data_IF_415145032804
#
_entry.id   IF_415145032804
#
_cell.length_a   1.000
_cell.length_b   1.000
_cell.length_c   1.000
_cell.angle_alpha   90.00
_cell.angle_beta   90.00
_cell.angle_gamma   90.00
#
_symmetry.space_group_name_H-M   'P 1'
#
loop_
_entity.id
_entity.type
_entity.pdbx_description
1 polymer ?
#
# COMPACT_ATOMS: atom_id res chain seq x y z
N UNK A 1 1.34 5.88 22.70
CA UNK A 1 1.53 4.67 22.02
C UNK A 1 0.53 4.23 21.26
N UNK A 2 0.37 4.76 20.05
CA UNK A 2 -0.34 5.08 19.43
C UNK A 2 -0.89 3.88 18.64
N UNK A 3 -1.87 4.16 18.31
CA UNK A 3 -3.29 2.91 18.05
C UNK A 3 -3.44 2.17 16.54
N UNK A 4 -2.42 2.53 15.71
CA UNK A 4 -2.17 1.08 14.91
C UNK A 4 -1.87 0.21 15.43
N UNK A 5 -2.87 -0.62 15.45
CA UNK A 5 -3.32 -2.01 16.17
C UNK A 5 -2.76 -2.79 15.66
N UNK A 6 -2.29 -4.00 16.45
CA UNK A 6 -1.78 -4.94 16.05
C UNK A 6 -1.85 -5.95 14.87
N UNK A 7 -1.77 -7.52 14.52
CA UNK A 7 -1.69 -7.96 13.45
C UNK A 7 -3.27 -7.79 12.82
N UNK A 8 -3.11 -7.68 11.22
CA UNK A 8 -4.21 -7.84 10.45
C UNK A 8 -4.95 -8.98 10.19
N UNK A 9 -5.92 -9.08 10.66
CA UNK A 9 -6.34 -10.60 9.89
C UNK A 9 -6.75 -10.45 9.10
N UNK A 10 -6.12 -11.47 8.31
CA UNK A 10 -5.69 -11.59 6.78
C UNK A 10 -6.84 -13.36 6.60
N UNK A 11 -7.06 -13.85 7.31
CA UNK A 11 -8.00 -15.13 6.95
C UNK A 11 -7.11 -16.35 7.07
N UNK A 12 -7.34 -17.48 6.67
CA UNK A 12 -6.35 -18.54 6.13
C UNK A 12 -5.76 -18.64 4.52
N UNK A 13 -4.75 -19.39 4.51
CA UNK A 13 -4.56 -19.99 3.23
C UNK A 13 -5.51 -20.49 2.50
N UNK A 14 -5.73 -19.97 1.10
CA UNK A 14 -7.19 -21.08 0.76
C UNK A 14 -6.74 -22.24 0.20
N UNK A 15 -7.61 -23.64 0.17
CA UNK A 15 -7.52 -24.49 -0.20
C UNK A 15 -6.88 -24.39 -1.59
N UNK A 16 -5.96 -25.95 -1.71
CA UNK A 16 -5.09 -25.75 -3.44
C UNK A 16 -6.43 -26.18 -4.36
N UNK A 17 -6.03 -25.39 -5.22
CA UNK A 17 -6.89 -25.49 -6.14
C UNK A 17 -7.69 -24.49 -6.69
N UNK A 18 -7.97 -23.58 -5.63
CA UNK A 18 -8.86 -22.11 -5.61
C UNK A 18 -8.49 -21.61 -6.71
N UNK A 19 -9.70 -20.80 -7.34
CA UNK A 19 -9.71 -20.09 -8.65
C UNK A 19 -9.77 -18.41 -8.30
N UNK A 20 -8.78 -17.65 -8.76
CA UNK A 20 -8.99 -16.47 -8.37
C UNK A 20 -8.52 -15.44 -10.18
N UNK A 21 -9.05 -14.23 -10.25
CA UNK A 21 -8.99 -13.68 -11.56
C UNK A 21 -7.99 -12.92 -11.47
N UNK A 22 -6.94 -12.85 -10.37
CA UNK A 22 -5.98 -12.01 -10.34
C UNK A 22 -5.48 -12.37 -8.86
N UNK A 23 -3.67 -12.66 -9.01
CA UNK A 23 -2.95 -13.24 -8.02
C UNK A 23 -1.88 -11.94 -7.87
N UNK A 24 -1.69 -11.30 -6.55
CA UNK A 24 -0.92 -10.70 -6.80
C UNK A 24 0.12 -10.65 -5.37
N UNK A 25 1.64 -10.79 -5.64
CA UNK A 25 2.77 -10.96 -4.49
C UNK A 25 3.50 -9.55 -4.25
N UNK A 26 2.82 -9.67 -3.00
CA UNK A 26 3.92 -8.49 -1.96
C UNK A 26 2.45 -7.27 -1.61
N UNK A 27 2.29 -7.13 -0.34
CA UNK A 27 1.94 -6.48 0.40
C UNK A 27 1.99 -5.05 0.65
N UNK A 28 2.61 -4.80 0.00
CA UNK A 28 3.46 -3.18 -0.22
C UNK A 28 2.50 -2.27 -0.74
N UNK A 29 2.54 -0.85 -0.91
CA UNK A 29 1.98 0.15 -1.38
C UNK A 29 1.17 0.26 -2.58
N UNK A 30 2.09 -0.82 -3.55
CA UNK A 30 1.97 -0.83 -4.70
C UNK A 30 1.01 -2.22 -5.13
N UNK A 31 1.13 -3.39 -4.38
CA UNK A 31 0.69 -4.68 -4.46
C UNK A 31 -0.74 -4.02 -3.71
N UNK A 32 -0.91 -3.66 -2.22
CA UNK A 32 -2.04 -3.21 -1.65
C UNK A 32 -3.06 -2.41 -2.86
N UNK A 33 -2.53 -1.22 -3.66
CA UNK A 33 -3.04 -0.98 -4.62
C UNK A 33 -3.72 -1.66 -5.61
N UNK A 34 -2.80 -1.96 -6.23
CA UNK A 34 -3.18 -2.83 -7.61
C UNK A 34 -4.21 -4.47 -6.93
N UNK A 35 -4.11 -4.99 -5.61
CA UNK A 35 -4.92 -5.83 -5.66
C UNK A 35 -6.38 -4.83 -4.98
N UNK A 36 -6.90 -4.17 -4.26
CA UNK A 36 -7.70 -2.79 -4.27
C UNK A 36 -8.55 -2.72 -5.58
N UNK A 37 -8.24 -2.18 -6.39
CA UNK A 37 -8.44 -1.76 -7.98
C UNK A 37 -8.82 -3.10 -8.41
N UNK A 38 -7.98 -4.08 -8.58
CA UNK A 38 -8.38 -4.95 -9.10
C UNK A 38 -9.62 -5.73 -7.94
N UNK A 39 -9.95 -5.72 -7.24
CA UNK A 39 -11.10 -6.02 -6.69
C UNK A 39 -12.34 -4.89 -6.79
N UNK A 40 -11.96 -3.69 -6.71
CA UNK A 40 -13.65 -2.78 -6.65
C UNK A 40 -13.96 -2.92 -8.36
N UNK A 41 -12.80 -3.61 -9.33
CA UNK A 41 -13.51 -3.53 -10.46
C UNK A 41 -14.14 -4.90 -10.74
N UNK A 42 -14.19 -5.70 -9.71
CA UNK A 42 -15.02 -7.02 -9.54
C UNK A 42 -14.27 -8.39 -9.70
N UNK A 43 -12.75 -8.27 -9.89
CA UNK A 43 -11.92 -9.01 -9.73
C UNK A 43 -12.04 -9.73 -8.32
N UNK A 44 -11.76 -11.48 -8.67
CA UNK A 44 -11.73 -12.12 -7.54
C UNK A 44 -10.12 -12.33 -7.09
N UNK A 45 -9.28 -11.65 -5.96
CA UNK A 45 -7.87 -11.03 -6.20
C UNK A 45 -7.58 -12.15 -5.16
N UNK A 46 -6.36 -13.04 -4.93
CA UNK A 46 -5.52 -13.30 -4.14
C UNK A 46 -4.32 -12.18 -3.68
N UNK A 47 -4.27 -11.46 -2.62
CA UNK A 47 -3.45 -10.97 -2.18
C UNK A 47 -2.46 -11.56 -1.40
N UNK A 48 -0.88 -11.74 -1.98
CA UNK A 48 -0.10 -12.67 -1.33
C UNK A 48 1.18 -11.47 -0.55
N UNK A 49 0.93 -11.69 0.93
CA UNK A 49 2.28 -10.94 1.80
C UNK A 49 3.30 -12.00 2.07
N UNK A 50 4.62 -12.06 2.25
CA UNK A 50 5.42 -13.15 2.62
C UNK A 50 5.58 -12.25 4.45
N UNK A 51 5.85 -11.15 4.50
CA UNK A 51 5.90 -10.54 6.12
C UNK A 51 4.95 -10.80 6.75
N UNK A 52 4.59 -10.65 8.31
CA UNK A 52 3.67 -10.35 8.80
C UNK A 52 3.40 -9.07 9.42
N UNK A 53 2.29 -8.50 9.25
CA UNK A 53 1.97 -7.13 9.52
C UNK A 53 1.86 -6.62 10.54
N UNK A 54 2.43 -5.95 11.66
CA UNK A 54 3.09 -4.53 11.02
C UNK A 54 4.78 -4.78 10.50
N UNK A 55 4.78 -4.57 9.74
CA UNK A 55 6.52 -4.79 8.99
C UNK A 55 7.17 -3.46 8.94
N UNK A 56 8.59 -2.98 9.15
CA UNK A 56 9.54 -2.41 8.73
C UNK A 56 9.87 -2.37 7.28
N UNK A 57 9.85 -1.54 6.48
CA UNK A 57 10.84 -1.57 4.92
C UNK A 57 11.96 -0.12 4.77
N UNK A 58 12.99 -0.37 4.81
CA UNK A 58 14.04 0.86 4.15
C UNK A 58 13.24 1.73 3.26
N UNK A 59 12.59 3.23 3.25
CA UNK A 59 12.44 3.53 2.18
C UNK A 59 11.90 5.10 2.37
N UNK A 60 12.16 6.22 1.57
CA UNK A 60 11.54 7.53 2.59
C UNK A 60 10.12 7.51 2.61
N UNK A 61 10.46 8.25 4.03
CA UNK A 61 8.56 8.74 4.50
C UNK A 61 7.63 9.50 4.15
N UNK A 62 7.99 10.28 2.70
CA UNK A 62 7.17 11.21 1.89
C UNK A 62 6.26 10.58 0.78
N UNK A 63 4.97 10.79 1.19
CA UNK A 63 3.83 10.17 0.43
C UNK A 63 3.08 11.31 -0.79
N UNK A 64 3.69 11.79 -1.42
CA UNK A 64 2.86 12.94 -2.41
C UNK A 64 2.90 12.91 -3.90
N UNK A 65 2.66 14.05 -4.33
CA UNK A 65 2.44 13.99 -5.97
C UNK A 65 0.80 13.20 -6.28
N UNK A 66 1.22 12.44 -7.36
CA UNK A 66 -0.09 11.37 -7.58
C UNK A 66 -0.68 10.35 -6.97
N UNK A 67 0.13 9.85 -6.16
CA UNK A 67 -0.38 8.84 -5.03
C UNK A 67 -1.00 9.65 -4.19
N UNK A 68 -1.24 10.96 -3.77
CA UNK A 68 -2.81 11.36 -3.02
C UNK A 68 -3.58 11.23 -3.48
N UNK A 69 -3.66 11.35 -4.31
CA UNK A 69 -5.49 10.75 -5.51
C UNK A 69 -5.61 9.43 -4.96
N UNK A 70 -4.84 8.57 -5.31
CA UNK A 70 -4.86 6.98 -4.70
C UNK A 70 -5.26 6.75 -3.56
N UNK A 71 -4.31 7.30 -2.29
CA UNK A 71 -4.40 7.24 -1.20
C UNK A 71 -6.09 8.18 -1.15
N UNK A 72 -6.68 9.29 -1.49
CA UNK A 72 -7.71 9.25 -1.61
C UNK A 72 -8.86 7.99 -1.81
N UNK A 73 -8.65 7.77 -3.04
CA UNK A 73 -9.91 6.99 -3.54
C UNK A 73 -9.88 5.93 -2.79
N UNK A 74 -8.99 5.18 -2.25
CA UNK A 74 -9.04 4.30 -1.87
C UNK A 74 -9.30 4.08 0.13
N UNK A 75 -9.33 5.41 0.22
CA UNK A 75 -10.01 5.26 1.71
C UNK A 75 -9.33 5.64 3.11
N UNK A 76 -7.47 5.64 2.73
CA UNK A 76 -6.56 5.58 3.40
C UNK A 76 -6.31 7.34 3.58
N UNK A 77 -6.65 8.03 2.97
CA UNK A 77 -6.61 9.35 3.46
C UNK A 77 -6.77 9.97 4.96
N UNK A 78 -8.20 9.36 5.32
CA UNK A 78 -8.40 9.70 6.63
C UNK A 78 -8.10 8.59 7.85
N UNK A 79 -7.61 7.72 7.95
CA UNK A 79 -6.79 7.14 8.93
C UNK A 79 -5.51 7.58 8.63
N UNK A 80 -4.49 8.59 7.77
CA UNK A 80 -3.32 8.91 7.60
C UNK A 80 -3.38 10.15 8.49
N UNK A 81 -4.88 10.99 8.41
CA UNK A 81 -5.01 12.06 9.02
C UNK A 81 -5.58 12.12 10.66
N UNK A 82 -5.60 10.67 10.89
CA UNK A 82 -5.84 10.57 12.22
C UNK A 82 -4.62 10.03 12.96
N UNK A 83 -3.75 9.64 11.85
CA UNK A 83 -2.06 9.23 12.81
C UNK A 83 -1.63 10.32 12.51
N UNK A 84 -0.10 10.68 13.78
CA UNK A 84 0.92 11.86 13.62
C UNK A 84 1.65 12.02 12.45
N UNK A 85 1.55 12.73 11.79
CA UNK A 85 2.29 12.66 10.11
C UNK A 85 3.07 14.65 10.56
N UNK A 86 3.49 15.05 9.34
CA UNK A 86 3.84 16.08 8.69
C UNK A 86 3.43 16.50 7.69
N UNK A 87 3.27 17.78 7.46
CA UNK A 87 2.46 18.57 5.80
C UNK A 87 3.76 18.72 5.50
N UNK A 88 4.10 18.39 3.74
CA UNK A 88 4.99 18.80 3.07
C UNK A 88 4.68 19.59 1.86
N UNK A 89 4.89 20.93 2.09
CA UNK A 89 4.95 22.00 0.78
C UNK A 89 5.52 22.49 0.11
N UNK A 90 7.14 22.12 0.80
CA UNK A 90 8.46 22.34 -0.39
C UNK A 90 9.54 21.65 -0.05
N UNK A 91 10.42 21.79 -0.69
CA UNK A 91 12.04 20.78 -0.78
C UNK A 91 12.70 21.97 -1.07
N UNK A 92 13.82 21.61 0.25
CA UNK A 92 14.94 22.49 0.25
C UNK A 92 16.16 22.00 -0.21
N UNK A 93 16.95 22.41 -1.17
CA UNK A 93 17.67 22.03 -1.57
C UNK A 93 19.22 22.94 -1.27
N UNK A 94 20.22 22.27 -0.35
CA UNK A 94 21.20 22.97 0.21
C UNK A 94 22.58 22.50 -0.73
N UNK A 95 23.66 23.33 -0.64
CA UNK A 95 24.99 23.05 -1.05
C UNK A 95 25.79 23.16 -0.28
N UNK A 96 26.84 22.53 -0.57
CA UNK A 96 28.43 22.86 -0.04
C UNK A 96 28.85 23.78 1.13
N UNK A 97 28.69 25.26 0.03
CA UNK A 97 28.76 26.13 1.00
C UNK A 97 28.06 26.70 1.37
N UNK A 98 26.95 26.06 1.89
CA UNK A 98 25.76 26.81 2.71
C UNK A 98 24.77 27.56 2.28
N UNK A 99 24.54 27.79 1.02
CA UNK A 99 23.32 28.02 0.25
C UNK A 99 22.61 27.55 -0.02
N UNK A 100 21.13 27.99 0.13
CA UNK A 100 19.67 26.80 0.25
C UNK A 100 18.73 27.92 -0.53
N UNK A 101 18.25 27.07 -1.10
CA UNK A 101 16.79 27.25 -2.31
C UNK A 101 15.74 26.80 -2.04
N UNK A 102 14.55 27.43 -1.86
CA UNK A 102 13.87 26.68 -1.63
C UNK A 102 12.77 26.66 -2.36
N UNK A 103 11.67 25.64 -2.89
CA UNK A 103 10.85 25.02 -3.80
C UNK A 103 10.28 24.85 -2.92
N UNK A 104 8.90 25.30 -3.51
CA UNK A 104 7.18 25.18 -3.28
C UNK A 104 6.64 24.23 -4.64
N UNK A 105 6.66 22.70 -3.59
CA UNK A 105 5.91 21.94 -4.65
C UNK A 105 4.50 22.55 -4.89
N UNK A 106 3.97 21.89 -6.02
CA UNK A 106 2.67 22.00 -6.47
C UNK A 106 1.94 21.83 -5.51
N UNK A 107 0.99 22.49 -5.27
CA UNK A 107 -0.52 21.98 -4.28
C UNK A 107 -1.53 21.42 -5.31
N UNK A 108 -1.91 19.98 -5.04
CA UNK A 108 -2.91 20.12 -5.89
C UNK A 108 -4.49 20.19 -5.47
N UNK A 109 -5.73 20.52 -6.35
CA UNK A 109 -6.86 20.93 -6.03
C UNK A 109 -7.47 20.38 -4.80
N UNK A 110 -7.16 19.10 -4.80
CA UNK A 110 -7.81 18.71 -3.30
C UNK A 110 -7.30 18.78 -2.12
N UNK A 111 -6.17 18.98 -2.25
CA UNK A 111 -5.19 19.42 -1.00
C UNK A 111 -4.17 20.42 -1.01
N UNK A 112 -5.10 21.91 -1.02
CA UNK A 112 -4.65 23.06 -1.59
C UNK A 112 -3.98 23.85 -0.62
N UNK A 113 -3.32 23.12 0.27
CA UNK A 113 -2.33 23.85 1.47
C UNK A 113 -0.91 22.78 1.55
N UNK A 114 -1.06 21.27 0.72
CA UNK A 114 -0.45 20.24 0.98
C UNK A 114 -0.34 19.62 -0.28
N UNK A 115 1.75 19.43 -0.39
CA UNK A 115 1.68 18.62 -1.70
C UNK A 115 1.98 16.99 -1.04
N UNK A 116 2.44 16.75 -0.17
CA UNK A 116 1.91 15.34 0.64
C UNK A 116 1.64 15.62 1.89
N UNK A 117 2.30 13.98 2.59
CA UNK A 117 2.21 13.53 3.87
C UNK A 117 3.77 13.00 4.32
N UNK A 118 4.56 13.07 5.19
CA UNK A 118 5.72 12.76 5.63
C UNK A 118 5.42 12.07 7.45
N UNK A 119 5.19 10.81 7.04
CA UNK A 119 5.29 9.30 7.98
C UNK A 119 5.82 8.40 8.12
N UNK A 120 5.98 7.73 9.31
CA UNK A 120 6.79 6.58 8.98
C UNK A 120 6.03 5.52 7.98
N UNK A 121 6.78 4.89 7.37
CA UNK A 121 6.65 3.80 5.82
C UNK A 121 5.86 2.92 6.60
N UNK A 122 6.29 1.99 7.99
CA UNK A 122 5.44 1.18 8.85
C UNK A 122 4.36 1.31 8.76
N UNK A 123 4.12 2.51 9.12
CA UNK A 123 2.61 3.28 9.17
C UNK A 123 1.84 3.12 8.36
N UNK A 124 2.19 3.82 7.14
CA UNK A 124 2.03 4.19 6.16
C UNK A 124 1.38 3.24 5.01
N UNK A 125 2.53 2.12 5.40
CA UNK A 125 2.34 0.77 4.52
C UNK A 125 1.17 -0.50 4.92
N UNK A 126 1.37 -0.33 6.44
CA UNK A 126 0.16 -1.13 6.85
C UNK A 126 -0.56 -0.27 6.55
N UNK A 127 -1.24 0.94 6.71
CA UNK A 127 -2.16 1.37 6.62
C UNK A 127 -3.19 0.96 5.33
N UNK A 128 -2.21 0.78 4.21
CA UNK A 128 -2.17 0.45 3.29
C UNK A 128 -2.68 -0.52 2.40
N UNK A 129 -2.23 -1.96 3.60
CA UNK A 129 -2.33 -3.53 3.29
C UNK A 129 -3.72 -3.56 4.00
N UNK A 130 -3.77 -3.28 5.32
CA UNK A 130 -5.21 -3.14 5.60
C UNK A 130 -6.27 -2.47 5.08
N UNK A 131 -6.21 -1.48 4.44
CA UNK A 131 -7.16 -0.99 3.70
C UNK A 131 -7.39 -1.99 2.46
N UNK A 132 -6.63 -2.47 1.67
CA UNK A 132 -6.51 -3.30 0.64
C UNK A 132 -7.18 -4.82 1.02
N UNK A 133 -6.85 -5.14 2.48
CA UNK A 133 -7.45 -6.39 3.23
C UNK A 133 -8.95 -6.53 3.17
N UNK A 134 -9.60 -5.59 3.79
CA UNK A 134 -11.14 -4.74 3.72
C UNK A 134 -11.80 -5.23 2.37
N UNK A 135 -10.94 -4.46 1.39
CA UNK A 135 -11.68 -4.10 0.05
C UNK A 135 -11.93 -5.56 -0.80
N UNK A 136 -11.03 -6.49 -0.65
CA UNK A 136 -10.22 -7.90 -1.13
C UNK A 136 -11.45 -8.71 -0.31
N UNK A 137 -11.59 -8.83 0.58
CA UNK A 137 -12.08 -9.35 1.33
C UNK A 137 -13.97 -8.92 0.98
N UNK A 138 -14.36 -8.05 1.06
CA UNK A 138 -15.45 -7.37 0.85
C UNK A 138 -16.00 -7.61 -0.33
N UNK A 139 -14.81 -8.03 -1.81
CA UNK A 139 -14.95 -8.24 -3.13
C UNK A 139 -15.28 -9.84 -3.11
N UNK A 140 -14.90 -10.72 -1.82
CA UNK A 140 -14.76 -12.07 -1.96
C UNK A 140 -13.75 -12.82 -2.65
N UNK A 141 -12.51 -11.93 -2.26
CA UNK A 141 -11.17 -12.66 -2.54
C UNK A 141 -10.60 -12.85 -1.17
N UNK A 142 -9.69 -13.30 -1.43
CA UNK A 142 -8.20 -13.59 -0.41
C UNK A 142 -7.69 -13.02 0.10
N UNK A 143 -6.99 -12.65 1.26
CA UNK A 143 -5.72 -11.79 1.83
C UNK A 143 -4.55 -13.03 2.37
N UNK A 144 -3.48 -13.03 2.21
CA UNK A 144 -2.87 -13.78 3.37
C UNK A 144 -1.33 -13.50 3.09
N UNK A 145 -1.20 -13.62 4.43
CA UNK A 145 0.51 -12.91 5.00
C UNK A 145 1.27 -14.12 5.86
N UNK A 146 2.77 -14.08 5.56
CA UNK A 146 3.67 -14.73 6.26
C UNK A 146 3.59 -15.73 5.07
N UNK A 147 3.41 -15.67 4.14
CA UNK A 147 3.19 -16.58 2.95
C UNK A 147 4.81 -16.43 1.71
N UNK A 148 5.48 -16.76 2.03
CA UNK A 148 6.66 -16.51 0.55
C UNK A 148 6.52 -17.65 -0.75
N UNK A 149 6.21 -16.32 -1.44
CA UNK A 149 5.42 -16.93 -3.02
C UNK A 149 7.03 -17.74 -3.29
N UNK A 150 7.76 -18.52 -3.75
CA UNK A 150 8.58 -19.10 -4.29
C UNK A 150 8.90 -19.39 -5.64
N UNK A 151 7.51 -19.20 -6.46
CA UNK A 151 7.32 -20.10 -7.93
C UNK A 151 6.40 -19.56 -8.53
N UNK A 152 6.55 -19.49 -10.17
CA UNK A 152 4.86 -19.11 -10.84
C UNK A 152 5.01 -20.74 -11.40
N UNK A 153 3.89 -21.21 -11.53
CA UNK A 153 3.69 -21.98 -12.11
C UNK A 153 3.23 -21.44 -13.32
N UNK A 154 3.60 -22.59 -14.51
CA UNK A 154 3.56 -22.73 -15.83
C UNK A 154 3.15 -23.68 -16.24
N UNK A 155 2.18 -23.56 -17.28
CA UNK A 155 1.67 -24.75 -18.06
C UNK A 155 1.80 -24.19 -19.17
N UNK A 156 2.39 -24.78 -20.34
CA UNK A 156 2.99 -24.24 -21.48
C UNK A 156 2.78 -23.06 -21.65
N UNK A 157 3.93 -22.63 -21.85
CA UNK A 157 3.31 -20.70 -21.48
C UNK A 157 2.70 -19.92 -21.09
N UNK A 158 1.70 -20.57 -20.48
CA UNK A 158 0.41 -19.99 -19.55
C UNK A 158 0.95 -20.03 -18.16
N UNK A 159 0.48 -18.46 -17.49
CA UNK A 159 0.77 -18.44 -15.94
C UNK A 159 -0.25 -19.39 -14.84
N UNK A 160 -0.60 -19.95 -14.31
CA UNK A 160 -1.66 -21.23 -13.93
C UNK A 160 -1.48 -20.63 -12.35
N UNK A 161 -0.58 -20.27 -11.60
CA UNK A 161 -0.59 -19.77 -10.49
C UNK A 161 0.63 -19.74 -9.43
N UNK A 162 0.84 -19.67 -8.30
CA UNK A 162 1.89 -19.82 -8.01
C UNK A 162 2.19 -20.72 -6.81
N UNK A 163 3.61 -20.88 -6.45
CA UNK A 163 4.03 -21.78 -4.94
C UNK A 163 4.80 -21.28 -4.17
#
# INVERSE_FOLDING_TARGET
>A
MDDWEGPIDTGGIPEDGSSFDVIVVGGGPSGSAAASYNALNGCKVLLIEKEIWPRDKICGDAVGGKSLSHVKELGVKEMVEKTPHFMVDSIVFGSANGNTVQVMLPQDEFEKKMAGYSLPRMQFDYMMFKRATEIVTEAGGSVIQGFNVKEVLDNDGAIVGVS
#
